data_IF_633546870111
#
_entry.id   IF_633546870111
#
_cell.length_a   1.000
_cell.length_b   1.000
_cell.length_c   1.000
_cell.angle_alpha   90.00
_cell.angle_beta   90.00
_cell.angle_gamma   90.00
#
_symmetry.space_group_name_H-M   'P 1'
#
loop_
_entity.id
_entity.type
_entity.pdbx_description
1 polymer ?
#
# COMPACT_ATOMS: atom_id res chain seq x y z
N UNK A 1 8.44 -20.85 -2.44
CA UNK A 1 9.74 -20.55 -2.15
C UNK A 1 10.36 -20.43 -1.00
N UNK A 2 11.14 -20.72 -0.26
CA UNK A 2 11.72 -20.71 0.86
C UNK A 2 12.33 -19.36 1.04
N UNK A 3 11.95 -18.07 1.54
CA UNK A 3 12.85 -16.74 1.56
C UNK A 3 14.26 -16.71 1.62
N UNK A 4 14.65 -17.65 2.77
CA UNK A 4 15.99 -17.53 3.17
C UNK A 4 16.63 -18.58 2.30
N UNK A 5 16.11 -19.78 1.36
CA UNK A 5 16.68 -19.66 0.01
C UNK A 5 16.67 -19.14 -1.33
N UNK A 6 15.98 -18.14 -1.30
CA UNK A 6 16.35 -16.79 -2.05
C UNK A 6 17.48 -16.13 -2.17
N UNK A 7 17.03 -15.83 -0.79
CA UNK A 7 18.27 -14.48 -0.24
C UNK A 7 19.53 -15.35 -0.17
N UNK A 8 20.12 -16.66 -0.02
CA UNK A 8 21.24 -17.80 -0.30
C UNK A 8 21.43 -17.61 -1.77
N UNK A 9 20.63 -17.94 -2.24
CA UNK A 9 21.02 -17.83 -3.91
C UNK A 9 21.00 -16.72 -4.83
N UNK A 10 20.67 -15.96 -4.29
CA UNK A 10 20.21 -14.51 -5.13
C UNK A 10 19.92 -13.08 -3.95
N UNK A 11 21.39 -12.61 -3.33
CA UNK A 11 21.70 -11.71 -2.38
C UNK A 11 20.91 -10.56 -2.63
N UNK A 12 20.96 -10.08 -4.20
CA UNK A 12 20.62 -9.08 -5.27
C UNK A 12 18.79 -8.88 -4.88
N UNK A 13 18.51 -10.07 -4.50
CA UNK A 13 16.72 -10.10 -4.55
C UNK A 13 15.93 -9.42 -3.68
N UNK A 14 15.19 -8.73 -4.04
CA UNK A 14 14.13 -7.77 -3.38
C UNK A 14 12.89 -9.24 -3.10
N UNK A 15 13.15 -9.39 -1.80
CA UNK A 15 11.89 -10.77 -1.83
C UNK A 15 10.48 -9.83 -0.97
N UNK A 16 9.48 -10.49 -1.30
CA UNK A 16 8.45 -9.90 -0.77
C UNK A 16 7.57 -11.40 -0.92
N UNK A 17 6.68 -11.12 0.30
CA UNK A 17 5.78 -11.81 1.21
C UNK A 17 4.39 -12.31 1.21
N UNK A 18 3.51 -12.70 1.63
CA UNK A 18 2.34 -12.44 2.68
C UNK A 18 2.88 -12.99 4.08
N UNK A 19 3.78 -13.30 4.73
CA UNK A 19 3.96 -13.43 6.06
C UNK A 19 4.22 -12.34 6.65
N UNK A 20 4.06 -11.87 7.75
CA UNK A 20 4.02 -10.57 8.75
C UNK A 20 5.81 -10.74 9.37
N UNK A 21 6.39 -11.40 9.49
CA UNK A 21 7.49 -11.94 10.12
C UNK A 21 8.65 -11.68 9.70
N UNK A 22 8.72 -11.05 8.26
CA UNK A 22 8.91 -10.80 6.90
C UNK A 22 9.27 -9.51 6.70
N UNK A 23 10.23 -9.12 5.71
CA UNK A 23 10.38 -7.37 5.19
C UNK A 23 9.03 -7.47 4.10
N UNK A 24 8.75 -6.77 3.50
CA UNK A 24 7.78 -6.56 2.08
C UNK A 24 6.66 -7.05 2.48
N UNK A 25 5.75 -7.21 3.70
CA UNK A 25 4.42 -7.84 3.47
C UNK A 25 3.48 -7.41 2.52
N UNK A 26 3.32 -8.32 1.32
CA UNK A 26 1.95 -8.21 0.60
C UNK A 26 0.93 -8.72 1.59
N UNK A 27 0.15 -7.56 2.07
CA UNK A 27 -1.49 -7.90 2.31
C UNK A 27 -2.51 -7.09 2.14
N UNK A 28 -3.28 -7.59 1.46
CA UNK A 28 -4.73 -7.00 0.88
C UNK A 28 -5.28 -6.41 2.15
N UNK A 29 -4.73 -6.09 3.20
CA UNK A 29 -5.26 -5.11 4.59
C UNK A 29 -4.93 -3.75 3.68
N UNK A 30 -3.61 -3.43 3.11
CA UNK A 30 -3.14 -2.35 2.30
C UNK A 30 -4.48 -1.77 1.34
N UNK A 31 -5.16 -2.46 0.60
CA UNK A 31 -5.94 -2.52 -0.13
C UNK A 31 -7.40 -2.15 -0.28
N UNK A 32 -7.87 -3.37 -0.10
CA UNK A 32 -9.62 -3.67 0.42
C UNK A 32 -9.99 -2.38 1.19
N UNK A 33 -9.87 -2.06 2.33
CA UNK A 33 -9.93 -1.06 2.92
C UNK A 33 -10.71 0.59 2.76
N UNK A 34 -9.57 0.92 1.98
CA UNK A 34 -9.20 2.30 1.24
C UNK A 34 -9.49 2.28 -0.05
N UNK A 35 -10.12 1.27 -0.97
CA UNK A 35 -10.35 1.58 -2.38
C UNK A 35 -11.92 1.22 -1.79
N UNK A 36 -12.36 0.57 -0.48
CA UNK A 36 -13.93 0.52 -0.32
C UNK A 36 -13.96 1.93 -0.12
N UNK A 37 -12.85 2.50 0.88
CA UNK A 37 -13.28 3.97 1.39
C UNK A 37 -13.74 4.83 0.30
N UNK A 38 -12.66 4.94 -0.58
CA UNK A 38 -12.38 5.63 -2.21
C UNK A 38 -13.99 5.97 -2.88
N UNK A 39 -13.82 3.93 -2.99
CA UNK A 39 -15.61 3.89 -3.51
C UNK A 39 -16.65 4.59 -3.40
N UNK A 40 -16.87 4.55 -2.22
CA UNK A 40 -17.96 5.07 -1.15
C UNK A 40 -18.03 6.67 -1.00
N UNK A 41 -16.91 7.08 -0.60
CA UNK A 41 -16.52 8.51 -0.77
C UNK A 41 -17.12 9.34 -1.98
N UNK A 42 -16.71 9.26 -3.24
CA UNK A 42 -17.51 9.39 -4.68
C UNK A 42 -18.69 8.27 -4.46
N UNK A 43 -19.14 7.54 -3.71
CA UNK A 43 -20.60 6.97 -4.24
C UNK A 43 -20.44 6.52 -5.78
N UNK A 44 -19.52 5.79 -6.40
CA UNK A 44 -19.11 4.89 -7.10
C UNK A 44 -20.30 3.91 -7.74
N UNK A 45 -20.58 3.10 -8.75
CA UNK A 45 -21.12 2.81 -9.29
C UNK A 45 -20.65 0.94 -9.11
N UNK A 46 -19.72 1.21 -9.21
CA UNK A 46 -18.35 0.11 -9.65
C UNK A 46 -17.09 0.74 -9.39
N UNK A 47 -16.37 -0.36 -8.81
CA UNK A 47 -14.43 -0.38 -8.98
C UNK A 47 -14.38 -0.73 -9.92
N UNK A 48 -13.66 0.25 -11.19
CA UNK A 48 -12.80 0.04 -12.67
C UNK A 48 -11.50 -0.10 -11.97
N UNK A 49 -10.88 -0.41 -13.23
CA UNK A 49 -9.08 -0.48 -13.52
C UNK A 49 -8.62 0.82 -12.97
N UNK A 50 -9.20 2.10 -13.69
CA UNK A 50 -8.82 3.50 -13.04
C UNK A 50 -9.00 3.58 -11.28
N UNK A 51 -9.41 3.11 -10.72
CA UNK A 51 -9.88 2.93 -9.60
C UNK A 51 -8.43 2.07 -8.80
N UNK A 52 -8.32 1.06 -9.18
CA UNK A 52 -7.59 -0.11 -8.91
C UNK A 52 -5.96 0.94 -9.51
N UNK A 53 -5.86 1.20 -10.49
CA UNK A 53 -4.99 1.50 -10.90
C UNK A 53 -4.27 3.01 -9.67
N UNK A 54 -5.48 3.93 -9.61
CA UNK A 54 -5.02 4.82 -8.41
C UNK A 54 -4.57 4.59 -7.27
N UNK A 55 -5.08 3.20 -6.18
CA UNK A 55 -4.60 2.67 -5.05
C UNK A 55 -3.51 2.41 -5.24
N UNK A 56 -3.16 1.51 -6.40
CA UNK A 56 -1.79 0.71 -6.38
C UNK A 56 -0.40 1.68 -6.28
N UNK A 57 -1.17 3.23 -7.58
CA UNK A 57 -0.07 4.28 -7.06
C UNK A 57 0.10 5.19 -6.33
N UNK A 58 -0.79 4.95 -5.50
CA UNK A 58 -1.49 6.03 -4.15
C UNK A 58 -0.41 5.00 -2.84
N UNK A 59 -0.47 3.36 -3.07
CA UNK A 59 0.61 3.02 -2.28
C UNK A 59 1.82 2.79 -2.59
N UNK A 60 2.18 3.08 -3.79
CA UNK A 60 3.92 3.25 -4.19
C UNK A 60 4.61 4.47 -3.44
N UNK A 61 3.45 5.28 -3.53
CA UNK A 61 3.65 6.67 -3.57
C UNK A 61 4.29 7.02 -1.94
N UNK A 62 3.12 6.28 -1.46
CA UNK A 62 3.43 6.43 0.03
C UNK A 62 4.60 5.57 0.80
N UNK A 63 5.32 4.59 0.44
CA UNK A 63 6.37 4.14 0.26
C UNK A 63 7.36 4.64 -0.05
N UNK A 64 7.78 5.46 -0.17
CA UNK A 64 8.52 6.73 -1.16
C UNK A 64 8.46 8.01 0.30
N UNK A 65 7.09 7.82 0.98
CA UNK A 65 7.91 8.80 1.50
C UNK A 65 8.32 8.89 3.08
N UNK A 66 9.08 9.93 3.96
CA UNK A 66 9.50 9.28 4.91
C UNK A 66 8.50 8.52 5.95
N UNK A 67 8.91 8.31 7.13
CA UNK A 67 8.23 6.94 7.38
C UNK A 67 7.92 8.33 8.96
N UNK A 68 6.79 9.01 9.52
CA UNK A 68 6.42 9.43 11.01
C UNK A 68 7.10 8.36 12.33
N UNK A 69 7.70 9.35 12.78
CA UNK A 69 8.24 8.53 14.17
C UNK A 69 6.74 7.42 15.16
N UNK A 70 5.97 7.85 15.17
CA UNK A 70 4.17 7.49 15.16
C UNK A 70 3.90 5.84 14.83
N UNK A 71 4.17 5.87 13.44
CA UNK A 71 4.49 4.69 12.70
C UNK A 71 5.72 3.82 12.80
N UNK A 72 7.01 4.16 13.37
CA UNK A 72 8.22 3.77 13.56
C UNK A 72 7.74 3.09 14.63
N UNK A 73 7.49 4.09 15.48
CA UNK A 73 7.32 3.13 17.01
C UNK A 73 6.26 2.55 17.67
N UNK A 74 5.31 2.51 17.07
CA UNK A 74 4.01 1.53 16.71
C UNK A 74 4.82 -0.31 16.09
N UNK A 75 5.82 -0.04 15.11
CA UNK A 75 6.23 -1.11 14.86
C UNK A 75 7.41 -1.63 15.32
N UNK A 76 7.45 -0.98 16.53
CA UNK A 76 9.36 -0.96 17.30
C UNK A 76 10.46 -0.90 16.20
N UNK A 77 10.34 -0.30 15.39
CA UNK A 77 11.43 0.35 14.23
C UNK A 77 11.92 1.62 14.42
N UNK A 78 13.09 1.58 14.30
CA UNK A 78 14.59 3.44 14.74
C UNK A 78 13.99 4.12 13.29
N UNK A 79 14.25 3.06 12.49
CA UNK A 79 13.97 3.94 10.87
C UNK A 79 13.42 2.52 9.87
N UNK A 80 12.86 3.75 9.21
CA UNK A 80 12.14 2.66 7.77
C UNK A 80 12.19 3.64 6.43
N UNK A 81 13.44 3.12 5.51
CA UNK A 81 13.07 4.26 4.09
C UNK A 81 12.93 2.76 2.96
N UNK A 82 12.33 3.71 2.02
CA UNK A 82 12.26 3.40 0.33
C UNK A 82 14.05 2.15 0.44
N UNK A 83 13.46 0.89 -0.08
CA UNK A 83 14.71 -0.01 -0.81
C UNK A 83 14.48 -1.28 -0.28
N UNK A 84 15.19 -2.31 -0.73
CA UNK A 84 15.30 -3.35 -0.70
C UNK A 84 14.48 -4.18 -0.23
N UNK A 85 14.28 -3.74 1.35
CA UNK A 85 13.95 -4.03 2.56
C UNK A 85 11.89 -3.40 3.21
N UNK A 86 11.95 -2.22 2.42
CA UNK A 86 11.01 -1.46 2.75
C UNK A 86 10.60 -1.06 0.86
N UNK A 87 9.37 -1.95 0.76
CA UNK A 87 8.71 -1.41 -1.25
C UNK A 87 7.44 -1.10 -0.81
N UNK A 88 6.83 -1.60 0.02
CA UNK A 88 5.28 -1.52 0.21
C UNK A 88 5.06 -0.79 1.86
N UNK A 89 4.14 -0.02 1.92
CA UNK A 89 3.96 0.79 3.14
C UNK A 89 3.41 -0.39 4.44
N UNK A 90 3.54 0.10 5.64
CA UNK A 90 2.98 -0.52 6.88
C UNK A 90 1.42 -0.81 6.80
N UNK A 91 0.72 -2.07 7.05
CA UNK A 91 -0.66 -2.54 7.10
C UNK A 91 -1.56 -0.97 8.08
N UNK A 92 -0.66 -0.78 9.11
CA UNK A 92 -1.57 0.00 10.00
C UNK A 92 -0.93 1.65 9.85
N UNK A 93 -0.21 2.01 9.07
CA UNK A 93 0.19 3.46 8.51
C UNK A 93 -1.51 4.02 8.05
N UNK A 94 -1.30 4.97 9.23
CA UNK A 94 -2.77 5.50 9.21
C UNK A 94 -3.03 6.56 7.88
N UNK A 95 -1.64 7.08 7.33
CA UNK A 95 -1.50 7.99 6.20
C UNK A 95 -2.00 6.99 5.04
N UNK A 96 -2.29 5.38 4.64
CA UNK A 96 -2.90 4.64 3.98
C UNK A 96 -4.11 5.79 3.24
N UNK A 97 -4.96 6.00 4.52
CA UNK A 97 -6.47 6.35 4.04
C UNK A 97 -6.16 7.79 3.41
N UNK A 98 -5.91 8.66 3.50
CA UNK A 98 -5.65 9.76 2.32
C UNK A 98 -4.61 9.72 0.70
N UNK A 99 -3.65 8.63 1.06
CA UNK A 99 -2.84 8.76 0.00
C UNK A 99 -3.55 7.49 -1.17
N UNK A 100 -4.38 6.27 -0.55
CA UNK A 100 -5.09 5.24 -1.42
C UNK A 100 -6.48 5.90 -1.37
N UNK A 101 -7.38 6.24 -0.18
CA UNK A 101 -8.79 6.23 -0.48
C UNK A 101 -9.10 7.73 -1.39
N UNK A 102 -8.65 8.53 -1.30
CA UNK A 102 -8.80 9.63 -1.83
C UNK A 102 -8.09 9.60 -3.61
N UNK A 103 -7.26 9.25 -3.66
CA UNK A 103 -6.61 9.08 -5.41
C UNK A 103 -7.71 7.87 -5.26
N UNK A 104 -8.30 7.17 -5.29
CA UNK A 104 -9.44 5.50 -5.70
C UNK A 104 -10.55 6.70 -5.88
N UNK A 105 -10.94 7.67 -4.81
CA UNK A 105 -12.31 8.49 -4.92
C UNK A 105 -12.00 9.65 -6.12
N UNK A 106 -10.96 10.23 -6.23
CA UNK A 106 -10.47 11.05 -7.63
C UNK A 106 -10.51 10.61 -8.59
N UNK A 107 -10.21 9.05 -9.01
CA UNK A 107 -10.23 8.13 -10.12
C UNK A 107 -11.53 8.27 -10.46
N UNK A 108 -12.23 7.46 -9.39
CA UNK A 108 -14.00 7.23 -9.87
C UNK A 108 -14.60 8.18 -10.29
N UNK A 109 -14.19 9.70 -10.04
CA UNK A 109 -15.01 11.26 -10.53
C UNK A 109 -14.55 10.86 -11.50
N UNK A 110 -12.87 10.85 -12.30
CA UNK A 110 -12.85 11.43 -13.45
C UNK A 110 -12.95 10.09 -14.41
N UNK A 111 -13.63 8.98 -14.08
CA UNK A 111 -13.18 8.25 -14.99
C UNK A 111 -15.28 7.74 -15.22
N UNK A 112 -15.94 9.05 -14.37
CA UNK A 112 -17.45 8.75 -14.81
C UNK A 112 -18.03 7.76 -14.09
N UNK A 113 -17.43 6.69 -13.41
CA UNK A 113 -18.44 5.87 -12.11
C UNK A 113 -19.18 6.10 -11.28
N UNK A 114 -18.26 7.62 -10.76
CA UNK A 114 -18.80 7.95 -9.96
C UNK A 114 -20.33 8.85 -9.57
N UNK A 115 -20.97 8.97 -8.53
CA UNK A 115 -21.88 9.75 -8.65
C UNK A 115 -22.03 11.06 -8.59
N UNK A 116 -20.80 11.79 -7.47
CA UNK A 116 -20.84 12.89 -6.89
C UNK A 116 -19.17 13.30 -6.72
#
# INVERSE_FOLDING_TARGET
>A
IDPALVRRLRPDAIIATGRSDLPNQVNNVLGFPFLFRGALDCRARQINEAMLLAAVDGLARLAREPVPDEILAAYGMQECRFGPQYIIPKPLDLRLRHWVADAVAAAGRASGVARR
#
